data_IF_892468455774
#
_entry.id   IF_892468455774
#
_cell.length_a   1.000
_cell.length_b   1.000
_cell.length_c   1.000
_cell.angle_alpha   90.00
_cell.angle_beta   90.00
_cell.angle_gamma   90.00
#
_symmetry.space_group_name_H-M   'P 1'
#
loop_
_entity.id
_entity.type
_entity.pdbx_description
1 polymer ?
#
# COMPACT_ATOMS: atom_id res chain seq x y z
N UNK A 1 35.42 89.37 -5.12
CA UNK A 1 35.13 88.99 -4.01
C UNK A 1 34.16 87.47 -5.18
N UNK A 2 34.73 86.85 -6.07
CA UNK A 2 34.10 85.80 -6.59
C UNK A 2 35.05 84.57 -6.24
N UNK A 3 35.72 84.23 -5.53
CA UNK A 3 36.99 83.21 -5.41
C UNK A 3 36.00 81.80 -4.17
N UNK A 4 35.00 82.82 -3.31
CA UNK A 4 34.07 81.83 -2.34
C UNK A 4 33.00 81.41 -2.85
N UNK A 5 32.65 81.69 -3.84
CA UNK A 5 30.76 81.61 -4.41
C UNK A 5 31.56 80.10 -5.90
N UNK A 6 32.48 79.78 -6.18
CA UNK A 6 32.99 78.78 -6.92
C UNK A 6 33.05 77.90 -5.77
N UNK A 7 33.41 78.17 -4.77
CA UNK A 7 34.25 76.83 -3.95
C UNK A 7 32.50 75.97 -3.16
N UNK A 8 31.57 77.37 -3.06
CA UNK A 8 30.57 76.38 -2.36
C UNK A 8 29.86 75.42 -3.39
N UNK A 9 29.52 75.83 -4.79
CA UNK A 9 29.03 75.05 -5.67
C UNK A 9 29.74 73.61 -6.02
N UNK A 10 31.14 73.53 -6.04
CA UNK A 10 31.33 72.23 -6.20
C UNK A 10 31.23 71.44 -5.11
N UNK A 11 31.19 71.72 -3.78
CA UNK A 11 30.97 71.44 -2.65
C UNK A 11 29.41 70.83 -2.58
N UNK A 12 28.59 71.50 -2.70
CA UNK A 12 27.54 71.00 -3.31
C UNK A 12 27.28 69.93 -3.81
N UNK A 13 28.20 70.22 -5.57
CA UNK A 13 28.15 69.11 -6.60
C UNK A 13 28.66 68.01 -5.94
N UNK A 14 29.45 67.41 -5.42
CA UNK A 14 30.07 66.31 -4.67
C UNK A 14 29.15 65.88 -3.97
N UNK A 15 28.57 66.85 -2.82
CA UNK A 15 27.35 66.06 -1.98
C UNK A 15 26.24 65.62 -3.06
N UNK A 16 25.74 66.25 -3.89
CA UNK A 16 25.23 65.82 -4.87
C UNK A 16 24.86 64.86 -4.78
N UNK A 17 26.48 64.05 -6.17
CA UNK A 17 26.65 62.87 -6.66
C UNK A 17 26.99 62.28 -5.61
N UNK A 18 27.27 62.00 -4.52
CA UNK A 18 27.20 61.30 -3.59
C UNK A 18 26.17 60.42 -2.65
N UNK A 19 24.84 61.49 -2.69
CA UNK A 19 24.13 61.16 -2.28
C UNK A 19 23.38 60.43 -3.45
N UNK A 20 23.37 60.40 -4.67
CA UNK A 20 22.74 59.75 -5.48
C UNK A 20 23.57 58.76 -6.36
N UNK A 21 24.82 58.43 -5.57
CA UNK A 21 25.09 57.35 -5.76
C UNK A 21 24.72 56.16 -4.65
N UNK A 22 24.83 56.68 -3.61
CA UNK A 22 24.27 55.87 -2.22
C UNK A 22 22.40 55.35 -2.74
N UNK A 23 21.56 56.41 -2.96
CA UNK A 23 20.23 56.00 -3.42
C UNK A 23 20.76 55.39 -4.60
N UNK A 24 21.20 54.77 -5.47
CA UNK A 24 21.77 54.13 -6.58
C UNK A 24 21.49 52.83 -6.50
N UNK A 25 22.90 53.39 -5.19
CA UNK A 25 23.32 51.61 -4.53
C UNK A 25 21.72 50.49 -3.65
N UNK A 26 21.24 51.82 -3.26
CA UNK A 26 20.10 51.49 -2.40
C UNK A 26 18.91 50.46 -3.10
N UNK A 27 18.22 51.45 -4.22
CA UNK A 27 17.48 50.90 -5.05
C UNK A 27 18.14 49.84 -6.00
N UNK A 28 19.67 49.43 -6.21
CA UNK A 28 20.10 47.95 -6.51
C UNK A 28 19.80 46.93 -5.84
N UNK A 29 19.85 47.15 -4.34
CA UNK A 29 19.57 46.38 -3.11
C UNK A 29 17.65 46.05 -3.50
N UNK A 30 17.14 46.82 -3.14
CA UNK A 30 15.53 46.40 -3.21
C UNK A 30 15.54 46.10 -4.54
N UNK A 31 15.87 46.30 -5.39
CA UNK A 31 15.23 45.30 -6.40
C UNK A 31 15.56 43.82 -6.41
N UNK A 32 17.00 43.95 -5.91
CA UNK A 32 17.53 42.38 -5.42
C UNK A 32 16.82 41.62 -4.32
N UNK A 33 16.29 42.09 -3.50
CA UNK A 33 15.15 41.69 -2.57
C UNK A 33 13.87 41.66 -2.96
N UNK A 34 13.24 42.24 -3.55
CA UNK A 34 12.18 41.97 -4.32
C UNK A 34 12.33 40.93 -5.69
N UNK A 35 13.11 40.65 -6.17
CA UNK A 35 13.76 39.42 -6.83
C UNK A 35 13.73 38.01 -6.34
N UNK A 36 14.45 38.43 -5.56
CA UNK A 36 14.23 37.50 -4.25
C UNK A 36 13.15 36.70 -3.04
N UNK A 37 12.28 37.98 -3.07
CA UNK A 37 11.25 37.50 -2.44
C UNK A 37 10.41 36.60 -3.36
N UNK A 38 10.23 36.99 -4.89
CA UNK A 38 9.55 36.73 -5.85
C UNK A 38 9.62 35.27 -6.18
N UNK A 39 11.07 34.85 -6.35
CA UNK A 39 11.42 33.57 -6.32
C UNK A 39 11.08 32.76 -5.23
N UNK A 40 11.51 32.70 -3.96
CA UNK A 40 10.74 32.19 -2.76
C UNK A 40 8.98 31.91 -2.71
N UNK A 41 8.29 32.96 -3.00
CA UNK A 41 7.01 33.07 -3.20
C UNK A 41 6.76 31.70 -4.38
N UNK A 42 7.47 31.76 -5.57
CA UNK A 42 6.79 31.14 -6.64
C UNK A 42 7.77 29.43 -5.83
N UNK A 43 8.92 29.06 -5.26
CA UNK A 43 9.23 27.66 -4.89
C UNK A 43 7.96 27.32 -4.03
N UNK A 44 7.54 28.18 -2.88
CA UNK A 44 6.84 27.88 -2.13
C UNK A 44 5.18 27.90 -2.86
N UNK A 45 4.67 28.16 -4.24
CA UNK A 45 3.97 27.56 -4.80
C UNK A 45 4.20 26.29 -5.15
N UNK A 46 5.27 25.97 -5.68
CA UNK A 46 5.19 25.22 -7.09
C UNK A 46 5.62 23.73 -5.31
N UNK A 47 6.17 23.55 -4.50
CA UNK A 47 5.97 23.07 -3.43
C UNK A 47 4.32 22.64 -3.20
N UNK A 48 3.75 23.80 -3.22
CA UNK A 48 2.24 23.48 -2.77
C UNK A 48 1.30 22.54 -3.87
N UNK A 49 1.94 23.08 -5.28
CA UNK A 49 1.21 22.03 -6.30
C UNK A 49 1.50 21.16 -6.16
N UNK A 50 3.12 20.47 -6.25
CA UNK A 50 3.47 19.40 -5.94
C UNK A 50 2.65 18.62 -4.81
N UNK A 51 2.60 18.91 -3.62
CA UNK A 51 2.02 18.62 -2.41
C UNK A 51 0.67 17.99 -2.38
N UNK A 52 -0.41 18.95 -3.37
CA UNK A 52 -1.61 18.42 -3.58
C UNK A 52 -1.80 18.20 -4.60
N UNK A 53 -1.27 17.62 -5.96
CA UNK A 53 -1.19 16.58 -6.76
C UNK A 53 -0.84 15.16 -6.50
N UNK A 54 0.55 14.75 -5.30
CA UNK A 54 0.60 13.90 -4.54
C UNK A 54 -0.78 13.62 -3.90
N UNK A 55 -1.57 14.30 -3.04
CA UNK A 55 -2.90 14.52 -2.15
C UNK A 55 -3.74 13.64 -3.21
N UNK A 56 -4.18 14.19 -4.34
CA UNK A 56 -5.18 13.83 -5.01
C UNK A 56 -4.85 12.52 -6.01
N UNK A 57 -2.94 11.92 -6.41
CA UNK A 57 -2.70 10.60 -6.73
C UNK A 57 -3.15 9.79 -5.63
N UNK A 58 -2.71 10.03 -4.24
CA UNK A 58 -3.13 8.90 -3.49
C UNK A 58 -4.25 8.96 -3.04
N UNK A 59 -5.30 10.00 -3.45
CA UNK A 59 -6.90 9.78 -3.19
C UNK A 59 -7.45 9.18 -4.51
N UNK A 60 -6.93 9.09 -5.30
CA UNK A 60 -7.58 8.69 -6.86
C UNK A 60 -7.37 6.88 -6.88
N UNK A 61 -5.86 6.71 -6.26
CA UNK A 61 -5.43 5.60 -6.09
C UNK A 61 -6.25 4.49 -4.75
N UNK A 62 -6.92 5.60 -3.64
CA UNK A 62 -8.33 4.80 -2.78
C UNK A 62 -9.87 5.00 -3.65
N UNK A 63 -10.06 5.68 -4.12
CA UNK A 63 -10.93 5.26 -5.09
C UNK A 63 -11.66 4.21 -5.92
N UNK A 64 -10.32 3.54 -6.03
CA UNK A 64 -10.54 2.33 -7.27
C UNK A 64 -10.81 1.20 -5.93
N UNK A 65 -10.81 1.23 -4.63
CA UNK A 65 -10.96 0.18 -3.68
C UNK A 65 -12.22 0.11 -2.92
N UNK A 66 -12.71 1.43 -3.20
CA UNK A 66 -13.85 1.52 -2.29
C UNK A 66 -15.62 0.82 -2.54
N UNK A 67 -14.90 0.39 -4.05
CA UNK A 67 -16.20 -0.62 -4.37
C UNK A 67 -16.12 -1.87 -3.89
N UNK A 68 -16.24 -2.02 -2.72
CA UNK A 68 -16.11 -3.52 -2.41
C UNK A 68 -17.14 -4.15 -2.06
N UNK A 69 -18.36 -5.09 -3.00
CA UNK A 69 -19.42 -5.59 -1.97
C UNK A 69 -19.40 -6.24 -0.70
N UNK A 70 -19.58 -5.44 0.42
CA UNK A 70 -19.60 -6.14 1.81
C UNK A 70 -19.76 -7.41 1.71
N UNK A 71 -18.75 -8.13 1.66
CA UNK A 71 -19.16 -9.75 2.15
C UNK A 71 -19.30 -9.81 3.38
N UNK A 72 -20.39 -11.39 3.68
CA UNK A 72 -20.67 -11.00 5.05
C UNK A 72 -19.66 -11.41 5.91
N UNK A 73 -19.58 -11.27 7.10
CA UNK A 73 -18.42 -11.26 8.21
C UNK A 73 -18.25 -13.10 7.96
N UNK A 74 -17.29 -13.24 7.71
CA UNK A 74 -16.49 -14.82 7.88
C UNK A 74 -16.14 -15.11 9.22
N UNK A 75 -17.12 -16.27 9.64
CA UNK A 75 -16.67 -16.77 10.95
C UNK A 75 -15.20 -17.58 11.19
N UNK A 76 -15.42 -17.08 12.72
CA UNK A 76 -14.04 -17.18 13.23
C UNK A 76 -13.35 -19.01 12.72
N UNK A 77 -12.53 -19.11 12.48
CA UNK A 77 -11.67 -20.50 12.24
C UNK A 77 -12.44 -21.72 12.29
N UNK A 78 -12.79 -21.96 14.44
CA UNK A 78 -13.15 -22.80 14.69
C UNK A 78 -14.95 -23.50 14.33
N UNK A 79 -15.24 -21.92 14.00
CA UNK A 79 -17.09 -22.14 13.51
C UNK A 79 -16.89 -22.67 11.53
N UNK A 80 -16.14 -22.26 11.20
CA UNK A 80 -15.90 -22.73 9.91
C UNK A 80 -16.03 -24.54 9.86
N UNK A 81 -15.67 -25.30 10.58
CA UNK A 81 -15.34 -26.82 10.38
C UNK A 81 -16.82 -26.78 10.98
N UNK A 82 -17.23 -26.52 11.97
CA UNK A 82 -18.43 -27.28 12.56
C UNK A 82 -19.96 -26.63 11.77
N UNK A 83 -19.62 -25.55 10.90
CA UNK A 83 -20.44 -25.41 9.69
C UNK A 83 -20.68 -26.74 8.60
N UNK A 84 -19.64 -26.64 8.51
CA UNK A 84 -19.44 -27.74 7.38
C UNK A 84 -19.62 -28.91 7.55
N UNK A 85 -19.65 -29.23 8.81
CA UNK A 85 -19.65 -30.55 9.72
C UNK A 85 -21.44 -30.71 9.82
N UNK A 86 -21.94 -29.24 10.59
CA UNK A 86 -23.48 -29.59 10.66
C UNK A 86 -24.05 -29.72 9.09
N UNK A 87 -23.81 -28.98 7.91
CA UNK A 87 -24.06 -28.73 6.74
C UNK A 87 -23.95 -30.45 5.95
N UNK A 88 -22.73 -31.29 6.08
CA UNK A 88 -22.65 -32.31 5.82
C UNK A 88 -23.32 -33.36 6.61
N UNK A 89 -23.92 -33.53 7.74
CA UNK A 89 -24.89 -33.84 8.63
C UNK A 89 -26.07 -33.95 8.07
N UNK A 90 -26.74 -32.03 7.61
CA UNK A 90 -27.77 -33.00 7.21
C UNK A 90 -28.28 -32.72 6.03
N UNK A 91 -26.95 -33.41 4.90
CA UNK A 91 -27.48 -34.00 3.84
C UNK A 91 -28.10 -35.55 4.18
N UNK A 92 -29.37 -35.52 2.96
CA UNK A 92 -29.87 -36.73 2.89
C UNK A 92 -29.02 -38.04 2.63
N UNK A 93 -28.84 -38.92 3.78
CA UNK A 93 -27.49 -40.13 2.93
C UNK A 93 -26.23 -40.11 4.31
N UNK A 94 -26.47 -39.15 4.86
CA UNK A 94 -25.02 -39.24 5.95
C UNK A 94 -25.13 -40.18 7.34
N UNK A 95 -26.10 -41.39 7.11
CA UNK A 95 -26.36 -41.96 8.40
C UNK A 95 -25.26 -43.34 7.89
N UNK A 96 -24.50 -43.31 9.17
CA UNK A 96 -23.34 -44.00 9.30
C UNK A 96 -24.06 -45.46 9.21
N UNK A 97 -23.51 -46.28 7.82
CA UNK A 97 -24.09 -47.40 7.68
C UNK A 97 -23.73 -48.35 9.22
N UNK A 98 -24.30 -48.55 9.79
CA UNK A 98 -24.06 -49.56 10.35
C UNK A 98 -24.20 -51.21 9.18
N UNK A 99 -23.40 -51.66 9.40
CA UNK A 99 -23.13 -53.25 8.67
C UNK A 99 -23.98 -54.02 9.69
N UNK A 100 -25.42 -54.37 8.94
CA UNK A 100 -25.48 -55.07 9.20
C UNK A 100 -26.14 -56.53 7.79
N UNK A 101 -25.24 -57.40 8.25
CA UNK A 101 -24.99 -58.82 7.13
C UNK A 101 -26.14 -59.15 6.68
N UNK A 102 -26.90 -59.23 5.22
CA UNK A 102 -27.47 -60.00 4.87
C UNK A 102 -27.40 -60.49 3.12
N UNK A 103 -27.32 -61.35 2.63
CA UNK A 103 -27.17 -62.41 1.48
C UNK A 103 -27.99 -61.87 0.04
N UNK A 104 -26.92 -62.67 -0.76
CA UNK A 104 -27.09 -62.40 -2.47
C UNK A 104 -28.36 -63.15 -2.92
N UNK A 105 -29.31 -62.45 -3.39
CA UNK A 105 -30.14 -62.92 -4.83
C UNK A 105 -31.06 -62.12 -5.77
N UNK A 106 -30.69 -61.82 -7.27
CA UNK A 106 -31.10 -60.52 -7.93
C UNK A 106 -32.34 -61.16 -8.11
N UNK A 107 -32.77 -60.91 -9.83
CA UNK A 107 -32.65 -59.43 -10.57
C UNK A 107 -33.70 -58.45 -10.80
N UNK A 108 -33.60 -56.98 -10.39
CA UNK A 108 -34.47 -56.30 -10.61
C UNK A 108 -34.15 -54.90 -10.51
N UNK A 109 -33.78 -54.04 -12.29
CA UNK A 109 -33.31 -53.21 -12.39
C UNK A 109 -35.32 -52.58 -12.29
N UNK A 110 -35.18 -51.40 -11.01
CA UNK A 110 -35.92 -50.71 -11.31
C UNK A 110 -35.40 -48.86 -11.58
N UNK A 111 -35.19 -48.88 -12.68
CA UNK A 111 -34.92 -47.55 -13.05
C UNK A 111 -36.15 -46.56 -12.28
N UNK A 112 -35.88 -45.96 -11.62
CA UNK A 112 -36.18 -44.56 -10.93
C UNK A 112 -35.78 -43.13 -11.44
N UNK A 113 -36.60 -42.33 -12.09
CA UNK A 113 -35.78 -41.00 -12.66
C UNK A 113 -35.71 -39.71 -11.57
N UNK A 114 -34.48 -39.38 -11.99
CA UNK A 114 -34.76 -37.79 -11.31
C UNK A 114 -34.06 -37.66 -10.13
N UNK A 115 -32.50 -37.47 -10.05
CA UNK A 115 -31.43 -36.98 -8.94
C UNK A 115 -30.34 -36.65 -10.21
N UNK A 116 -30.25 -36.40 -10.60
CA UNK A 116 -29.09 -35.58 -11.91
C UNK A 116 -29.16 -33.61 -11.82
N UNK A 117 -29.96 -33.45 -10.88
CA UNK A 117 -29.19 -31.47 -10.63
C UNK A 117 -28.30 -31.73 -9.22
N UNK A 118 -28.29 -32.59 -8.31
CA UNK A 118 -27.07 -32.60 -7.23
C UNK A 118 -25.94 -33.30 -7.34
N UNK A 119 -25.85 -34.33 -7.94
CA UNK A 119 -24.83 -34.96 -8.52
C UNK A 119 -23.81 -33.91 -9.66
N UNK A 120 -24.25 -33.27 -10.24
CA UNK A 120 -23.56 -32.73 -11.42
C UNK A 120 -23.20 -31.01 -10.34
N UNK A 121 -23.82 -30.83 -9.55
CA UNK A 121 -23.32 -29.49 -8.92
C UNK A 121 -21.87 -30.35 -7.53
N UNK A 122 -22.40 -31.44 -7.03
CA UNK A 122 -21.20 -32.14 -6.52
C UNK A 122 -20.10 -31.81 -6.93
N UNK A 123 -20.53 -32.46 -8.34
CA UNK A 123 -18.81 -33.00 -9.05
C UNK A 123 -18.61 -31.78 -9.64
N UNK A 124 -19.31 -30.59 -9.76
CA UNK A 124 -18.63 -29.27 -10.28
C UNK A 124 -18.05 -28.66 -9.39
N UNK A 125 -18.75 -28.48 -7.73
CA UNK A 125 -18.25 -27.72 -6.79
C UNK A 125 -17.00 -29.05 -6.73
N UNK A 126 -16.51 -30.30 -6.90
CA UNK A 126 -15.34 -30.97 -6.34
C UNK A 126 -14.51 -30.59 -7.73
N UNK A 127 -14.56 -30.04 -8.81
CA UNK A 127 -13.86 -29.83 -9.88
C UNK A 127 -13.25 -28.35 -9.90
N UNK A 128 -14.11 -27.64 -9.45
CA UNK A 128 -13.54 -26.27 -8.83
C UNK A 128 -12.57 -25.98 -7.72
N UNK A 129 -12.88 -26.90 -6.54
CA UNK A 129 -11.97 -26.98 -5.15
C UNK A 129 -10.43 -27.85 -6.01
N UNK A 130 -10.79 -29.22 -6.89
CA UNK A 130 -9.26 -29.87 -7.17
C UNK A 130 -8.78 -28.63 -8.29
N UNK A 131 -9.93 -28.14 -9.01
CA UNK A 131 -9.06 -26.55 -9.88
C UNK A 131 -8.29 -25.55 -8.99
N UNK A 132 -8.94 -25.01 -7.98
CA UNK A 132 -8.36 -23.82 -6.82
C UNK A 132 -7.22 -24.84 -6.18
N UNK A 133 -6.82 -25.78 -5.99
CA UNK A 133 -6.18 -26.34 -5.41
C UNK A 133 -4.41 -26.96 -6.18
N UNK A 134 -5.24 -27.06 -7.25
CA UNK A 134 -4.34 -27.39 -8.33
C UNK A 134 -3.67 -25.97 -8.90
N UNK A 135 -4.04 -24.77 -8.80
CA UNK A 135 -3.71 -23.85 -8.94
C UNK A 135 -2.08 -23.92 -8.50
N UNK A 136 -0.94 -23.38 -9.19
CA UNK A 136 0.23 -22.95 -9.09
C UNK A 136 0.27 -22.48 -7.59
N UNK A 137 1.04 -23.02 -5.89
CA UNK A 137 0.85 -22.04 -5.01
C UNK A 137 1.65 -20.98 -5.60
N UNK A 138 0.96 -19.68 -5.43
CA UNK A 138 1.92 -18.28 -5.43
C UNK A 138 3.45 -18.83 -4.85
N UNK A 139 4.38 -18.66 -5.03
CA UNK A 139 5.28 -18.37 -4.53
C UNK A 139 5.65 -16.93 -4.13
N UNK A 140 5.51 -17.25 -2.28
CA UNK A 140 5.80 -16.00 -1.75
C UNK A 140 7.16 -15.71 -2.00
N UNK A 141 7.24 -14.42 -2.33
CA UNK A 141 8.46 -14.04 -2.96
C UNK A 141 9.03 -13.45 -1.71
N UNK A 142 10.33 -14.35 -0.97
CA UNK A 142 10.92 -13.84 0.20
C UNK A 142 12.10 -12.62 -0.43
N UNK A 143 11.97 -11.71 0.83
CA UNK A 143 13.18 -10.94 0.65
C UNK A 143 14.25 -11.12 1.77
N UNK A 144 15.57 -11.59 0.98
CA UNK A 144 16.89 -11.43 2.23
C UNK A 144 17.94 -10.53 2.13
N UNK A 145 17.58 -8.96 1.63
CA UNK A 145 18.24 -7.82 1.81
C UNK A 145 18.75 -7.70 0.41
N UNK A 146 18.84 -8.19 -0.65
CA UNK A 146 19.26 -7.74 -1.87
C UNK A 146 18.97 -6.31 -2.50
N UNK A 147 19.59 -5.35 -2.59
CA UNK A 147 19.01 -4.08 -2.85
C UNK A 147 18.69 -4.07 -4.30
N UNK A 148 18.73 -4.92 -4.66
CA UNK A 148 18.74 -5.45 -6.90
C UNK A 148 17.20 -5.31 -6.55
N UNK A 149 16.66 -6.39 -5.81
CA UNK A 149 15.38 -7.20 -5.69
C UNK A 149 14.36 -6.67 -4.79
N UNK A 150 14.64 -5.64 -4.20
CA UNK A 150 13.88 -4.42 -3.13
C UNK A 150 12.98 -4.07 -3.84
N UNK A 151 12.95 -3.52 -4.89
CA UNK A 151 11.47 -2.77 -5.82
C UNK A 151 10.59 -3.75 -6.34
N UNK A 152 11.04 -4.82 -6.80
CA UNK A 152 10.31 -5.95 -7.24
C UNK A 152 9.39 -6.54 -6.30
N UNK A 153 10.36 -6.78 -5.34
CA UNK A 153 9.68 -7.52 -3.49
C UNK A 153 8.69 -6.59 -2.91
N UNK A 154 8.82 -4.96 -2.95
CA UNK A 154 7.98 -4.44 -2.74
C UNK A 154 7.00 -3.91 -3.56
N UNK A 155 6.86 -4.18 -4.48
CA UNK A 155 5.60 -4.19 -5.51
C UNK A 155 5.03 -5.15 -5.36
N UNK A 156 5.40 -6.39 -5.59
CA UNK A 156 4.77 -7.61 -5.04
C UNK A 156 4.02 -7.92 -3.64
N UNK A 157 4.81 -7.35 -2.58
CA UNK A 157 4.29 -7.48 -1.38
C UNK A 157 2.69 -6.56 -1.20
N UNK A 158 3.11 -5.03 -1.77
CA UNK A 158 2.07 -4.05 -1.88
C UNK A 158 0.54 -5.24 -2.80
N UNK A 159 0.53 -5.24 -3.95
CA UNK A 159 -0.44 -6.34 -4.78
C UNK A 159 -0.99 -7.33 -3.98
N UNK A 160 0.00 -7.75 -3.00
CA UNK A 160 -0.92 -9.24 -1.93
C UNK A 160 -1.67 -8.64 -1.12
N UNK A 161 -1.04 -7.34 -0.19
CA UNK A 161 -1.46 -7.12 0.79
C UNK A 161 -2.94 -5.87 0.55
N UNK A 162 -2.87 -5.39 -0.55
CA UNK A 162 -3.69 -4.87 -1.33
C UNK A 162 -5.05 -5.87 -1.79
N UNK A 163 -5.24 -6.84 -1.51
CA UNK A 163 -6.15 -8.46 -1.45
C UNK A 163 -6.74 -8.53 -0.46
N UNK A 164 -6.26 -8.33 1.00
CA UNK A 164 -6.18 -8.97 2.53
C UNK A 164 -6.59 -8.01 3.42
N UNK A 165 -6.72 -6.31 3.20
CA UNK A 165 -6.59 -5.19 4.13
C UNK A 165 -8.15 -5.18 4.81
N UNK A 166 -8.20 -6.38 5.72
CA UNK A 166 -9.85 -5.90 6.57
C UNK A 166 -9.18 -5.78 7.80
N UNK A 167 -7.76 -6.46 7.91
CA UNK A 167 -7.17 -6.28 9.30
C UNK A 167 -5.85 -5.41 9.04
N UNK A 168 -5.89 -4.32 9.64
CA UNK A 168 -4.62 -3.61 9.88
C UNK A 168 -3.46 -3.99 10.46
N UNK A 169 -3.33 -5.11 11.53
CA UNK A 169 -2.19 -5.75 11.90
C UNK A 169 -1.38 -6.32 10.52
N UNK A 170 -2.40 -7.47 9.86
CA UNK A 170 -2.14 -8.17 8.82
C UNK A 170 -0.78 -7.99 8.31
N UNK A 171 -0.95 -6.34 7.71
CA UNK A 171 -0.05 -6.18 6.61
C UNK A 171 1.68 -6.57 6.63
N UNK A 172 1.52 -5.61 8.71
CA UNK A 172 3.00 -5.81 9.16
C UNK A 172 3.88 -7.35 9.70
N UNK A 173 2.96 -8.02 9.88
CA UNK A 173 3.18 -9.45 10.19
C UNK A 173 3.25 -10.32 8.84
N UNK A 174 2.78 -10.10 7.84
CA UNK A 174 2.82 -10.13 6.67
C UNK A 174 4.67 -9.77 5.85
N UNK A 175 4.58 -8.71 6.16
CA UNK A 175 5.79 -8.19 5.85
C UNK A 175 6.56 -8.60 6.70
N UNK A 176 7.30 -9.23 7.80
CA UNK A 176 7.87 -9.43 8.52
C UNK A 176 8.09 -10.90 8.05
N UNK A 177 7.06 -11.87 8.03
CA UNK A 177 7.20 -13.21 7.16
C UNK A 177 7.74 -13.48 6.20
N UNK A 178 7.80 -12.44 5.09
CA UNK A 178 8.18 -12.71 3.73
C UNK A 178 9.92 -11.84 3.62
N UNK A 179 10.11 -11.48 4.81
CA UNK A 179 11.50 -10.80 5.19
C UNK A 179 12.33 -12.01 5.77
N UNK A 180 13.71 -12.11 5.11
CA UNK A 180 14.33 -13.23 5.46
C UNK A 180 15.74 -12.43 6.20
N UNK A 181 16.83 -13.05 7.15
CA UNK A 181 18.01 -12.67 6.75
C UNK A 181 17.85 -10.94 8.21
N UNK A 182 18.80 -10.52 7.16
CA UNK A 182 18.88 -8.73 7.87
C UNK A 182 17.31 -7.83 7.95
N UNK A 183 16.80 -8.06 6.47
CA UNK A 183 15.56 -6.72 6.74
C UNK A 183 14.62 -7.75 7.83
N UNK A 184 14.80 -9.04 7.91
CA UNK A 184 13.67 -9.08 9.06
C UNK A 184 13.88 -8.62 10.64
N UNK A 185 15.03 -8.79 10.96
CA UNK A 185 15.69 -8.59 12.12
C UNK A 185 15.86 -6.57 12.07
N UNK A 186 16.06 -5.60 10.81
CA UNK A 186 15.90 -4.78 10.65
C UNK A 186 14.24 -4.01 11.70
N UNK A 187 13.37 -4.79 11.10
CA UNK A 187 11.71 -4.49 11.45
C UNK A 187 11.13 -5.31 12.11
N UNK A 188 11.52 -6.32 12.88
CA UNK A 188 11.24 -6.82 14.13
C UNK A 188 10.97 -6.14 14.64
N UNK A 189 11.21 -5.52 15.29
CA UNK A 189 10.66 -4.16 16.44
C UNK A 189 9.70 -3.63 16.09
N UNK A 190 9.46 -3.47 14.73
CA UNK A 190 7.67 -2.65 14.28
C UNK A 190 6.70 -2.80 15.25
N UNK A 191 6.32 -4.04 15.71
CA UNK A 191 5.09 -4.84 15.74
C UNK A 191 5.23 -4.52 17.26
N UNK A 192 5.83 -3.83 18.06
CA UNK A 192 5.41 -3.02 19.52
C UNK A 192 4.92 -2.15 19.36
N UNK A 193 4.83 -1.62 18.15
CA UNK A 193 4.13 -0.01 17.79
C UNK A 193 2.32 -0.27 17.33
N UNK A 194 1.54 0.73 17.44
CA UNK A 194 -0.05 0.81 16.61
C UNK A 194 0.50 0.03 15.22
N UNK A 195 -0.65 -0.58 15.26
CA UNK A 195 -0.70 -1.28 13.81
C UNK A 195 0.04 -0.73 12.67
N UNK A 196 -0.58 0.50 12.39
CA UNK A 196 -0.68 1.21 11.03
C UNK A 196 0.77 2.31 11.37
N UNK A 197 1.31 2.38 12.41
CA UNK A 197 2.67 2.98 12.95
C UNK A 197 3.92 2.11 13.39
N UNK A 198 3.52 0.86 13.18
CA UNK A 198 4.48 -0.31 13.05
C UNK A 198 4.68 -0.56 11.75
N UNK A 199 3.60 -0.68 11.22
CA UNK A 199 4.41 -0.97 9.24
C UNK A 199 4.87 0.40 8.17
N UNK A 200 4.24 1.49 9.07
CA UNK A 200 4.71 2.67 8.33
C UNK A 200 6.27 3.19 8.74
N UNK A 201 6.72 2.88 10.05
CA UNK A 201 7.84 2.26 10.20
C UNK A 201 9.09 1.59 9.75
N UNK A 202 8.14 0.18 9.52
CA UNK A 202 8.81 -0.80 9.05
C UNK A 202 9.54 -0.61 7.27
N UNK A 203 8.36 -0.13 6.58
CA UNK A 203 8.59 0.25 5.03
C UNK A 203 9.83 1.33 5.17
N UNK A 204 9.66 2.66 5.82
CA UNK A 204 11.21 3.82 5.88
C UNK A 204 12.17 2.80 6.61
N UNK A 205 12.56 1.62 7.42
CA UNK A 205 13.50 1.19 7.19
C UNK A 205 14.36 0.39 6.47
N UNK A 206 13.34 -0.78 6.08
CA UNK A 206 13.71 -1.35 4.60
C UNK A 206 14.04 -0.61 3.30
N UNK A 207 12.98 0.68 3.38
CA UNK A 207 13.39 1.82 2.28
C UNK A 207 14.78 2.29 2.22
N UNK A 208 15.12 2.72 3.66
CA UNK A 208 16.55 3.39 3.95
C UNK A 208 17.60 2.27 3.60
N UNK A 209 17.38 1.17 4.03
CA UNK A 209 18.02 0.52 4.28
C UNK A 209 18.74 -0.67 2.54
N UNK A 210 18.03 -0.62 1.77
CA UNK A 210 17.98 -1.44 0.95
C UNK A 210 17.47 -1.05 -0.48
N UNK A 211 16.63 0.43 -0.29
CA UNK A 211 15.79 0.77 -1.37
C UNK A 211 16.75 1.53 -2.32
N UNK A 212 18.33 1.70 -2.11
CA UNK A 212 18.94 2.48 -3.24
C UNK A 212 19.95 1.31 -3.73
N UNK A 213 20.13 0.95 -5.01
CA UNK A 213 21.13 0.22 -5.50
C UNK A 213 22.30 0.85 -5.12
N UNK A 214 23.25 0.19 -4.56
CA UNK A 214 24.98 0.91 -4.29
C UNK A 214 25.65 1.28 -5.74
#
# INVERSE_FOLDING_TARGET
>A
MEAHSANRRKAQSANGSTSRAKLQRELRLARLELKQLELEAEAAKRISEIKDEIVKVLSDYNCCFASEPLLPPTPPPGERLKIVLDYVMSLPGSKTRQEDQITLNGPGIRVLPAESREFDRVSETTGLLQACMSLPARRSVTFDGNPMDFIGFMRNFQSTVARFNNDPAYPLDYLISDCEGEPAEAIRWSTVLKPQEGYDKAIRILERRFGRPH
#
